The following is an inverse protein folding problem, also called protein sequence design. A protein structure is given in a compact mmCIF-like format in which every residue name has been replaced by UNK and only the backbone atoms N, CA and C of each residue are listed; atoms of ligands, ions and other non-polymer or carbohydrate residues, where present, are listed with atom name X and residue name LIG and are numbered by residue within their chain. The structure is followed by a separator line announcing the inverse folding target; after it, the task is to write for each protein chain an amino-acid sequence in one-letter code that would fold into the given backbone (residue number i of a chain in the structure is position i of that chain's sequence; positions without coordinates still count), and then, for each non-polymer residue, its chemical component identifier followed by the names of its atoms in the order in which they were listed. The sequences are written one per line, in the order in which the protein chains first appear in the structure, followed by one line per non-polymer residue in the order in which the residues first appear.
data_IF_189024023187
#
_entry.id   IF_189024023187
#
_cell.length_a   1.000
_cell.length_b   1.000
_cell.length_c   1.000
_cell.angle_alpha   90.00
_cell.angle_beta   90.00
_cell.angle_gamma   90.00
#
_symmetry.space_group_name_H-M   'P 1'
#
loop_
_entity.id
_entity.type
_entity.pdbx_description
1 polymer ?
#
# COMPACT_ATOMS: atom_id res chain seq x y z
N UNK A 1 1.19 -14.35 -12.22
CA UNK A 1 0.44 -13.18 -11.65
C UNK A 1 0.56 -13.56 -9.88
N UNK A 2 1.05 -12.51 -9.52
CA UNK A 2 1.82 -12.69 -7.90
C UNK A 2 0.81 -11.94 -7.21
N UNK A 3 0.24 -12.97 -5.87
CA UNK A 3 -0.76 -12.37 -4.86
C UNK A 3 -0.13 -12.56 -3.43
N UNK A 4 0.07 -11.28 -2.76
CA UNK A 4 0.13 -11.51 -0.77
C UNK A 4 -1.04 -10.54 -0.42
N UNK A 5 -0.83 -11.16 0.87
CA UNK A 5 -1.83 -11.07 1.60
C UNK A 5 -1.17 -10.14 2.75
N UNK A 6 0.03 -9.20 2.72
CA UNK A 6 0.06 -8.08 3.41
C UNK A 6 1.00 -7.25 2.74
N UNK A 7 0.94 -5.92 3.51
CA UNK A 7 1.45 -4.86 3.10
C UNK A 7 2.97 -4.61 3.14
N UNK A 8 3.34 -4.97 3.63
CA UNK A 8 4.72 -5.45 3.66
C UNK A 8 5.58 -6.10 2.43
N UNK A 9 4.72 -7.54 2.14
CA UNK A 9 4.63 -8.17 1.18
C UNK A 9 4.78 -7.64 0.19
N UNK A 10 3.69 -6.45 -0.25
CA UNK A 10 3.30 -5.73 -1.47
C UNK A 10 4.07 -4.79 -1.63
N UNK A 11 4.85 -4.36 -0.65
CA UNK A 11 5.82 -3.55 -1.16
C UNK A 11 7.10 -4.60 -1.20
N UNK A 12 7.34 -4.95 -0.62
CA UNK A 12 8.77 -5.83 -1.36
C UNK A 12 8.61 -6.90 -3.02
N UNK A 13 7.79 -6.86 -3.13
CA UNK A 13 7.22 -7.03 -4.35
C UNK A 13 7.31 -6.30 -4.95
N UNK A 14 6.52 -4.93 -5.02
CA UNK A 14 6.09 -4.30 -6.23
C UNK A 14 8.13 -3.73 -6.51
N UNK A 15 9.25 -3.49 -5.29
CA UNK A 15 10.35 -3.07 -5.32
C UNK A 15 11.06 -4.13 -6.22
N UNK A 16 10.65 -5.42 -6.64
CA UNK A 16 11.64 -5.61 -7.24
C UNK A 16 11.52 -5.69 -8.66
N UNK A 17 10.12 -5.19 -8.61
CA UNK A 17 9.65 -5.06 -10.43
C UNK A 17 9.19 -5.74 -11.49
N UNK A 18 9.01 -5.83 -12.45
CA UNK A 18 7.94 -6.34 -13.63
C UNK A 18 7.15 -6.79 -13.36
N UNK A 19 6.06 -5.93 -12.77
CA UNK A 19 4.61 -5.51 -12.89
C UNK A 19 4.55 -4.16 -13.73
N UNK A 20 3.33 -4.27 -14.74
CA UNK A 20 2.70 -3.20 -15.57
C UNK A 20 1.70 -2.38 -14.29
N UNK A 21 1.37 -3.01 -13.90
CA UNK A 21 0.20 -2.53 -13.00
C UNK A 21 0.29 -3.56 -11.71
N UNK A 22 -0.18 -2.40 -10.51
CA UNK A 22 -0.53 -3.11 -9.39
C UNK A 22 -2.26 -2.90 -9.05
N UNK A 23 -2.74 -3.64 -8.62
CA UNK A 23 -4.02 -3.33 -7.33
C UNK A 23 -3.73 -3.50 -6.15
N UNK A 24 -4.31 -2.80 -5.55
CA UNK A 24 -3.88 -2.67 -4.24
C UNK A 24 -5.24 -2.17 -2.77
N UNK A 25 -4.92 -3.04 -2.45
CA UNK A 25 -6.45 -3.10 -1.46
C UNK A 25 -5.69 -2.24 -0.16
N UNK A 26 -6.40 -1.49 0.29
CA UNK A 26 -6.28 0.22 0.92
C UNK A 26 -5.53 -0.61 2.32
N UNK A 27 -7.19 -1.77 2.64
CA UNK A 27 -6.91 -2.15 4.15
C UNK A 27 -5.78 -3.16 4.18
N UNK A 28 -4.96 -3.67 4.51
CA UNK A 28 -4.19 -4.70 4.67
C UNK A 28 -3.51 -4.96 6.00
N UNK A 29 -3.07 -6.45 6.36
CA UNK A 29 -2.02 -6.65 7.75
C UNK A 29 -0.74 -5.55 7.53
N UNK A 30 -0.23 -5.19 8.49
CA UNK A 30 1.46 -5.22 8.98
C UNK A 30 1.52 -3.77 8.26
N UNK A 31 1.07 -3.39 7.43
CA UNK A 31 1.58 -2.05 6.48
C UNK A 31 -0.16 -1.83 5.98
N UNK A 32 -0.57 -0.31 5.88
CA UNK A 32 -1.78 -0.42 5.12
C UNK A 32 -1.35 0.16 3.46
N UNK A 33 -2.49 -0.07 2.63
CA UNK A 33 -2.57 0.10 1.21
C UNK A 33 -1.88 1.25 0.90
N UNK A 34 -1.96 2.37 1.71
CA UNK A 34 -1.68 4.10 1.41
C UNK A 34 -0.12 3.83 1.83
N UNK A 35 0.54 3.51 2.42
CA UNK A 35 1.25 3.54 3.36
C UNK A 35 2.30 2.87 2.33
N UNK A 36 2.01 1.71 2.03
CA UNK A 36 2.34 0.96 0.51
C UNK A 36 2.74 1.97 -0.46
N UNK A 37 2.21 2.72 -0.99
CA UNK A 37 1.91 3.34 -2.03
C UNK A 37 2.58 4.72 -2.09
N UNK A 38 2.98 5.60 -0.52
CA UNK A 38 3.28 6.43 -0.53
C UNK A 38 4.90 6.06 -0.39
N UNK A 39 5.58 4.92 0.55
CA UNK A 39 6.86 4.18 0.18
C UNK A 39 7.53 3.98 -1.42
N UNK A 40 6.35 3.08 -2.24
CA UNK A 40 6.78 3.05 -3.45
C UNK A 40 7.07 4.33 -4.06
N UNK A 41 6.32 5.08 -3.83
CA UNK A 41 6.49 6.48 -4.76
C UNK A 41 7.64 7.39 -3.93
N UNK A 42 8.10 7.16 -3.13
CA UNK A 42 9.80 7.95 -2.35
C UNK A 42 10.98 6.71 -2.72
N UNK A 43 10.40 5.87 -3.24
CA UNK A 43 11.61 5.04 -3.88
C UNK A 43 11.64 4.97 -5.55
N UNK A 44 10.98 6.12 -5.99
CA UNK A 44 10.65 5.97 -7.39
C UNK A 44 10.23 5.09 -8.47
N UNK A 45 9.19 4.39 -7.73
CA UNK A 45 8.04 3.39 -8.51
C UNK A 45 6.95 4.13 -8.93
N UNK A 46 7.12 3.79 -10.62
CA UNK A 46 6.08 4.61 -11.13
C UNK A 46 4.79 3.61 -11.86
N UNK A 47 4.93 2.48 -11.34
CA UNK A 47 4.53 1.36 -11.97
C UNK A 47 2.80 2.27 -11.45
N UNK A 48 1.58 2.40 -12.34
CA UNK A 48 0.11 2.41 -12.23
C UNK A 48 -0.57 1.50 -11.25
N UNK A 49 -1.04 2.23 -10.02
CA UNK A 49 -1.72 1.66 -9.07
C UNK A 49 -3.04 2.05 -8.89
N UNK A 50 -4.06 1.01 -8.95
CA UNK A 50 -5.35 1.06 -8.53
C UNK A 50 -5.74 0.53 -7.09
N UNK A 51 -6.42 1.52 -6.45
CA UNK A 51 -6.42 1.28 -5.23
C UNK A 51 -7.87 0.49 -5.21
N UNK A 52 -8.04 -0.46 -4.39
CA UNK A 52 -9.22 -1.41 -4.11
C UNK A 52 -9.75 -0.52 -2.45
N UNK A 53 -10.77 -0.06 -2.56
CA UNK A 53 -11.60 0.34 -1.23
C UNK A 53 -12.96 -0.32 -0.95
N UNK A 54 -13.10 -0.82 0.29
CA UNK A 54 -13.96 -1.17 0.69
C UNK A 54 -14.82 0.26 1.41
N UNK A 55 -15.95 0.87 0.56
CA UNK A 55 -16.97 1.66 0.32
C UNK A 55 -17.50 2.04 2.05
N UNK A 56 -16.61 1.62 3.30
CA UNK A 56 -17.71 1.51 4.86
C UNK A 56 -16.98 1.66 5.69
N UNK A 57 -15.57 1.96 5.70
CA UNK A 57 -15.04 2.38 6.91
C UNK A 57 -14.13 3.40 6.88
N UNK A 58 -14.50 4.63 6.31
CA UNK A 58 -13.80 5.72 6.09
C UNK A 58 -13.51 6.62 6.97
N UNK A 59 -14.21 6.54 8.25
CA UNK A 59 -13.52 7.53 9.78
C UNK A 59 -12.79 6.74 10.75
N UNK A 60 -11.96 5.58 10.45
CA UNK A 60 -11.63 5.42 12.08
C UNK A 60 -9.60 5.59 11.98
N UNK A 61 -9.17 6.18 10.74
CA UNK A 61 -7.84 5.82 10.97
C UNK A 61 -6.58 7.39 11.03
N UNK A 62 -7.63 8.17 11.21
CA UNK A 62 -6.86 9.53 11.34
C UNK A 62 -6.44 9.84 12.51
N UNK A 63 -6.62 9.22 13.59
CA UNK A 63 -6.11 8.86 14.88
C UNK A 63 -4.90 7.97 15.09
N UNK A 64 -3.78 9.06 14.51
CA UNK A 64 -2.32 8.14 14.57
C UNK A 64 -1.07 9.30 14.30
N UNK A 65 -1.09 10.29 14.15
CA UNK A 65 -0.32 10.74 14.54
C UNK A 65 0.57 10.89 16.02
N UNK A 66 1.44 10.76 15.94
CA UNK A 66 2.37 10.27 17.36
C UNK A 66 3.57 10.12 16.56
N UNK A 67 3.83 11.75 16.80
CA UNK A 67 5.08 12.00 17.09
C UNK A 67 5.72 11.67 18.26
N UNK A 68 7.46 10.60 17.79
CA UNK A 68 8.00 10.64 19.74
C UNK A 68 9.17 11.08 18.64
N UNK A 69 10.20 11.44 19.65
CA UNK A 69 11.09 12.01 19.24
C UNK A 69 12.55 11.44 18.70
#
# INVERSE_FOLDING_TARGET
MAAVHNGQDAYDYALSGGYDAIILNVMMPKMNGIEVLQRLRKEGVQVPIMMLTAKGQTDDRIAGFSRSR
#
